data_IF_167037989252
#
_entry.id   IF_167037989252
#
_cell.length_a   1.000
_cell.length_b   1.000
_cell.length_c   1.000
_cell.angle_alpha   90.00
_cell.angle_beta   90.00
_cell.angle_gamma   90.00
#
_symmetry.space_group_name_H-M   'P 1'
#
loop_
_entity.id
_entity.type
_entity.pdbx_description
1 polymer ?
#
# COMPACT_ATOMS: atom_id res chain seq x y z
N UNK A 1 14.52 -5.87 -15.98
CA UNK A 1 15.11 -6.30 -14.55
C UNK A 1 14.68 -7.70 -14.18
N UNK A 2 15.44 -8.58 -14.00
CA UNK A 2 14.87 -10.14 -13.53
C UNK A 2 15.79 -10.39 -12.43
N UNK A 3 15.00 -10.49 -11.44
CA UNK A 3 16.08 -11.01 -10.08
C UNK A 3 15.90 -12.82 -9.65
N UNK A 4 16.80 -13.59 -9.66
CA UNK A 4 17.04 -14.89 -9.36
C UNK A 4 15.95 -15.00 -7.96
N UNK A 5 16.03 -16.75 -8.19
CA UNK A 5 15.00 -17.35 -7.15
C UNK A 5 15.76 -16.92 -5.91
N UNK A 6 17.01 -16.96 -5.92
CA UNK A 6 17.95 -17.00 -4.59
C UNK A 6 17.67 -15.45 -4.04
N UNK A 7 18.54 -14.17 -4.57
CA UNK A 7 17.95 -13.17 -4.37
C UNK A 7 16.26 -12.81 -4.20
N UNK A 8 15.63 -13.56 -4.84
CA UNK A 8 13.65 -13.06 -4.32
C UNK A 8 13.94 -13.40 -2.70
N UNK A 9 14.73 -14.84 -2.56
CA UNK A 9 14.34 -15.24 -1.00
C UNK A 9 15.24 -14.41 -0.38
N UNK A 10 15.91 -13.87 -0.12
CA UNK A 10 16.90 -12.81 0.53
C UNK A 10 15.87 -11.94 0.82
N UNK A 11 15.83 -11.39 -0.38
CA UNK A 11 14.85 -9.83 -0.02
C UNK A 11 13.27 -10.22 1.13
N UNK A 12 12.77 -11.67 0.72
CA UNK A 12 11.69 -11.71 1.28
C UNK A 12 11.65 -11.87 3.04
N UNK A 13 13.34 -12.59 2.93
CA UNK A 13 13.38 -12.74 4.30
C UNK A 13 14.60 -11.56 5.33
N UNK A 14 14.42 -10.50 4.40
CA UNK A 14 14.77 -9.29 5.48
C UNK A 14 14.11 -8.73 6.34
N UNK A 15 14.58 -8.54 7.34
CA UNK A 15 13.87 -7.48 8.34
C UNK A 15 13.35 -6.15 7.65
N UNK A 16 12.48 -5.49 7.84
CA UNK A 16 11.88 -4.06 7.14
C UNK A 16 11.09 -3.41 8.41
N UNK A 17 10.89 -4.18 9.56
CA UNK A 17 9.86 -2.98 10.30
C UNK A 17 10.32 -2.27 11.14
N UNK A 18 11.37 -1.58 11.23
CA UNK A 18 11.78 -0.59 12.02
C UNK A 18 12.26 0.49 10.36
N UNK A 19 13.05 1.49 11.07
CA UNK A 19 13.53 2.53 9.97
C UNK A 19 14.63 2.31 9.63
N UNK A 20 15.43 1.99 10.75
CA UNK A 20 16.70 1.22 10.72
C UNK A 20 16.93 -0.38 9.51
N UNK A 21 15.86 -1.40 10.04
CA UNK A 21 15.63 -2.37 8.90
C UNK A 21 15.25 -2.14 7.30
N UNK A 22 14.42 -0.66 7.22
CA UNK A 22 13.90 -0.03 5.62
C UNK A 22 15.14 0.35 5.33
N UNK A 23 16.08 0.78 5.83
CA UNK A 23 17.25 1.60 5.47
C UNK A 23 17.89 0.30 4.61
N UNK A 24 18.19 -0.82 5.73
CA UNK A 24 19.36 -1.33 5.35
C UNK A 24 18.66 -2.37 3.89
N UNK A 25 17.45 -2.42 4.42
CA UNK A 25 16.59 -2.85 2.70
C UNK A 25 16.70 -2.70 1.69
N UNK A 26 16.72 -1.23 1.75
CA UNK A 26 16.54 -0.16 0.41
C UNK A 26 17.86 -0.39 0.10
N UNK A 27 18.97 -0.28 0.90
CA UNK A 27 20.22 -0.28 0.54
C UNK A 27 20.73 -1.32 -0.20
N UNK A 28 20.64 -2.39 0.36
CA UNK A 28 20.92 -3.83 -0.35
C UNK A 28 19.76 -4.15 -1.75
N UNK A 29 18.83 -3.30 -2.07
CA UNK A 29 18.08 -3.61 -2.99
C UNK A 29 18.73 -2.65 -4.46
N UNK A 30 19.21 -1.69 -3.90
CA UNK A 30 19.86 -0.41 -4.65
C UNK A 30 20.82 -1.14 -4.85
N UNK A 31 22.16 -1.69 -4.10
CA UNK A 31 22.91 -1.89 -4.80
C UNK A 31 22.40 -3.28 -5.68
N UNK A 32 21.72 -4.51 -5.65
CA UNK A 32 21.05 -5.36 -6.06
C UNK A 32 20.64 -5.02 -7.76
N UNK A 33 19.88 -3.99 -7.88
CA UNK A 33 19.34 -3.51 -9.12
C UNK A 33 20.75 -2.78 -9.59
N UNK A 34 21.49 -2.13 -9.67
CA UNK A 34 22.52 -1.36 -9.71
C UNK A 34 23.49 -2.57 -10.49
N UNK A 35 23.83 -3.47 -10.00
CA UNK A 35 25.02 -4.45 -10.16
C UNK A 35 23.99 -5.26 -11.23
N UNK A 36 22.63 -5.59 -11.49
CA UNK A 36 21.84 -6.05 -12.64
C UNK A 36 21.52 -5.27 -13.61
N UNK A 37 21.52 -4.17 -13.82
CA UNK A 37 20.79 -2.97 -14.71
C UNK A 37 21.96 -1.93 -15.05
N UNK A 38 23.42 -1.95 -14.68
CA UNK A 38 24.36 -1.07 -14.95
C UNK A 38 24.19 0.65 -14.54
N UNK A 39 22.79 0.48 -13.52
CA UNK A 39 22.36 1.76 -13.09
C UNK A 39 21.61 1.99 -11.87
N UNK A 40 22.00 2.85 -10.89
CA UNK A 40 21.20 3.17 -9.74
C UNK A 40 19.80 3.12 -10.23
N UNK A 41 18.70 2.55 -9.20
CA UNK A 41 17.25 2.94 -9.55
C UNK A 41 16.56 4.56 -9.29
N UNK A 42 16.18 4.68 -9.59
CA UNK A 42 15.33 5.65 -9.30
C UNK A 42 14.29 5.70 -7.92
N UNK A 43 14.56 6.62 -7.37
CA UNK A 43 13.97 7.31 -5.79
C UNK A 43 12.42 7.71 -6.38
N UNK A 44 11.65 7.19 -5.22
CA UNK A 44 10.19 7.98 -5.52
C UNK A 44 10.43 8.72 -4.02
N UNK A 45 10.03 9.54 -3.69
CA UNK A 45 9.46 10.48 -2.57
C UNK A 45 9.08 9.83 -1.59
N UNK A 46 9.23 9.93 -0.18
CA UNK A 46 8.21 9.19 0.76
C UNK A 46 7.57 10.64 1.40
N UNK A 47 5.89 10.55 1.08
CA UNK A 47 5.17 11.03 1.56
C UNK A 47 5.64 11.21 3.21
N UNK A 48 6.06 12.49 3.76
CA UNK A 48 5.94 12.40 5.50
C UNK A 48 4.58 12.06 5.99
N UNK A 49 3.72 12.04 5.18
CA UNK A 49 2.00 12.19 6.07
C UNK A 49 1.37 11.59 5.33
N UNK A 50 1.55 10.26 4.99
CA UNK A 50 0.41 9.44 4.14
C UNK A 50 -0.54 8.91 4.63
N UNK A 51 -1.70 9.65 4.03
CA UNK A 51 -3.00 9.48 3.97
C UNK A 51 -3.55 7.89 4.85
N UNK A 52 -2.91 7.25 4.48
CA UNK A 52 -3.51 5.61 5.13
C UNK A 52 -2.48 5.77 6.28
N UNK A 53 -1.56 6.25 6.91
CA UNK A 53 -1.38 6.33 8.64
C UNK A 53 -2.77 7.21 9.47
N UNK A 54 -3.26 8.04 8.22
CA UNK A 54 -4.07 9.40 9.26
C UNK A 54 -5.46 7.86 9.36
N UNK A 55 -5.98 7.93 11.00
CA UNK A 55 -7.19 7.30 11.02
C UNK A 55 -8.16 8.50 11.15
N UNK A 56 -7.73 9.57 11.64
CA UNK A 56 -9.36 10.43 11.59
C UNK A 56 -9.30 10.94 10.59
N UNK A 57 -9.50 10.74 9.41
CA UNK A 57 -9.69 11.24 8.08
C UNK A 57 -9.57 10.42 7.24
N UNK A 58 -10.77 9.90 6.65
CA UNK A 58 -11.34 9.19 5.44
C UNK A 58 -10.73 10.03 4.24
N UNK A 59 -10.17 9.87 3.45
CA UNK A 59 -10.13 10.22 2.15
C UNK A 59 -10.97 10.07 1.45
N UNK A 60 -11.65 12.10 1.01
CA UNK A 60 -12.78 11.92 -0.10
C UNK A 60 -13.28 10.98 -1.31
N UNK A 61 -11.62 10.66 -2.15
CA UNK A 61 -11.85 9.29 -3.12
C UNK A 61 -12.29 7.99 -2.48
N UNK A 62 -11.96 7.93 -1.08
CA UNK A 62 -12.28 6.35 -1.08
C UNK A 62 -13.97 6.85 -0.48
N UNK A 63 -14.46 7.70 0.14
CA UNK A 63 -16.09 7.87 0.69
C UNK A 63 -16.33 7.97 -0.54
N UNK A 64 -16.09 8.72 -2.13
CA UNK A 64 -16.86 9.21 -3.35
C UNK A 64 -17.11 7.49 -3.71
N UNK A 65 -16.00 6.65 -3.93
CA UNK A 65 -15.91 5.41 -4.36
C UNK A 65 -16.85 4.46 -3.57
N UNK A 66 -16.59 4.78 -2.40
CA UNK A 66 -17.77 3.93 -1.44
C UNK A 66 -19.21 4.52 -1.66
N UNK A 67 -19.63 5.88 -2.13
CA UNK A 67 -21.26 5.87 -2.80
C UNK A 67 -21.87 5.46 -4.16
N UNK A 68 -20.24 5.21 -4.79
CA UNK A 68 -20.85 4.36 -5.73
C UNK A 68 -21.66 3.17 -5.49
N UNK A 69 -21.17 2.83 -4.49
CA UNK A 69 -21.76 1.05 -4.17
C UNK A 69 -23.09 1.49 -3.20
N UNK A 70 -23.30 2.80 -2.88
CA UNK A 70 -24.44 3.12 -1.71
C UNK A 70 -23.97 2.91 -0.35
N UNK A 71 -22.81 2.53 -0.34
CA UNK A 71 -21.85 2.81 0.97
C UNK A 71 -21.89 4.03 1.47
N UNK A 72 -21.81 3.88 3.11
CA UNK A 72 -20.81 5.13 3.89
C UNK A 72 -20.26 4.29 4.81
N UNK A 73 -19.20 4.28 4.63
CA UNK A 73 -17.68 4.26 6.00
C UNK A 73 -17.70 5.09 7.02
N UNK A 74 -18.18 4.87 7.86
CA UNK A 74 -18.58 5.24 9.28
C UNK A 74 -16.58 5.71 9.72
N UNK A 75 -16.21 6.70 10.55
CA UNK A 75 -14.81 7.03 10.96
C UNK A 75 -14.64 5.80 11.71
N UNK A 76 -15.42 5.11 12.41
CA UNK A 76 -14.91 4.12 13.77
C UNK A 76 -14.43 2.77 12.75
N UNK A 77 -15.54 2.63 11.50
CA UNK A 77 -15.01 1.63 10.59
C UNK A 77 -13.52 1.82 10.08
N UNK A 78 -13.15 2.87 9.88
CA UNK A 78 -11.75 3.19 9.24
C UNK A 78 -10.64 3.13 10.39
N UNK A 79 -10.95 3.99 11.62
CA UNK A 79 -10.00 3.25 12.78
C UNK A 79 -9.19 2.12 12.69
N UNK A 80 -10.52 0.71 12.83
CA UNK A 80 -10.49 -0.50 12.93
C UNK A 80 -9.45 -1.13 11.92
N UNK A 81 -9.67 -0.18 10.70
CA UNK A 81 -8.93 -0.71 9.73
C UNK A 81 -7.08 -0.56 9.85
N UNK A 82 -6.19 -1.67 9.78
CA UNK A 82 -4.59 -1.40 10.16
C UNK A 82 -4.22 -0.77 8.81
N UNK A 83 -2.79 0.36 8.73
CA UNK A 83 -2.80 0.99 7.87
C UNK A 83 -2.61 -0.17 6.19
N UNK A 84 -2.41 -1.15 6.28
CA UNK A 84 -2.24 -1.46 4.97
C UNK A 84 -3.49 -1.84 4.10
N UNK A 85 -4.44 -1.59 4.85
CA UNK A 85 -5.89 -1.83 4.39
C UNK A 85 -6.31 -0.61 3.57
N UNK A 86 -6.41 0.35 4.95
CA UNK A 86 -6.33 1.82 4.12
C UNK A 86 -5.58 2.15 3.04
N UNK A 87 -4.45 1.77 3.22
CA UNK A 87 -3.79 2.06 1.72
C UNK A 87 -4.70 1.46 0.71
N UNK A 88 -5.07 0.38 0.76
CA UNK A 88 -5.64 -0.36 -0.31
C UNK A 88 -6.80 0.17 -0.55
N UNK A 89 -8.02 0.37 -0.03
CA UNK A 89 -9.21 1.22 0.12
C UNK A 89 -8.31 2.77 -1.18
N UNK A 90 -7.57 3.46 -0.27
CA UNK A 90 -6.95 4.67 -1.03
C UNK A 90 -6.68 4.61 -2.22
N UNK A 91 -5.97 3.29 -2.61
CA UNK A 91 -5.82 3.04 -4.13
C UNK A 91 -6.62 2.54 -5.17
N UNK A 92 -7.34 2.07 -4.35
CA UNK A 92 -8.79 1.00 -5.20
C UNK A 92 -9.37 2.10 -5.76
N UNK A 93 -9.54 3.20 -4.89
CA UNK A 93 -10.68 4.20 -4.55
C UNK A 93 -9.96 5.77 -6.05
N UNK A 94 -9.33 5.38 -6.55
CA UNK A 94 -8.57 6.21 -7.53
C UNK A 94 -8.86 6.72 -8.88
N UNK A 95 -9.49 7.58 -9.77
CA UNK A 95 -9.96 7.44 -10.28
C UNK A 95 -9.41 7.34 -12.08
N UNK A 96 -9.45 6.69 -12.96
CA UNK A 96 -9.45 6.48 -14.17
C UNK A 96 -9.22 4.99 -15.26
N UNK A 97 -9.88 4.33 -13.68
CA UNK A 97 -9.86 2.87 -14.05
C UNK A 97 -11.24 2.32 -13.04
N UNK A 98 -12.53 1.46 -13.84
CA UNK A 98 -13.13 0.42 -12.74
C UNK A 98 -12.28 -0.12 -12.09
N UNK A 99 -11.98 0.36 -10.28
CA UNK A 99 -11.88 -0.79 -10.11
C UNK A 99 -12.82 -1.95 -9.10
N UNK A 100 -12.68 -2.77 -9.83
CA UNK A 100 -13.47 -3.96 -9.73
C UNK A 100 -13.64 -4.63 -7.94
N UNK A 101 -12.04 -4.31 -7.88
CA UNK A 101 -12.03 -5.06 -6.20
C UNK A 101 -12.10 -4.21 -5.35
N UNK A 102 -12.77 -2.98 -5.58
CA UNK A 102 -13.01 -2.14 -4.36
C UNK A 102 -14.39 -2.65 -3.78
N UNK A 103 -15.46 -3.03 -4.10
CA UNK A 103 -16.21 -3.64 -3.40
C UNK A 103 -15.91 -5.46 -2.58
N UNK A 104 -14.96 -6.02 -3.45
CA UNK A 104 -14.64 -7.51 -2.77
C UNK A 104 -13.88 -6.53 -1.56
N UNK A 105 -12.67 -5.95 -1.78
CA UNK A 105 -12.53 -5.53 -0.41
C UNK A 105 -13.17 -5.01 0.47
N UNK A 106 -13.98 -4.10 0.39
CA UNK A 106 -15.03 -4.00 1.62
C UNK A 106 -15.31 -5.00 2.56
N UNK A 107 -15.38 -6.18 1.94
CA UNK A 107 -16.14 -7.59 2.29
C UNK A 107 -15.03 -8.41 3.01
N UNK A 108 -13.83 -8.33 2.33
CA UNK A 108 -12.76 -8.71 3.07
C UNK A 108 -12.14 -8.03 4.42
N UNK A 109 -12.86 -6.73 4.58
CA UNK A 109 -11.99 -6.06 5.59
C UNK A 109 -13.18 -5.79 6.71
N UNK A 110 -14.41 -6.54 6.12
CA UNK A 110 -15.36 -6.55 6.78
C UNK A 110 -16.27 -5.22 7.18
N UNK A 111 -16.35 -4.58 6.22
CA UNK A 111 -16.64 -3.20 6.74
C UNK A 111 -18.21 -3.15 5.71
N UNK A 112 -18.36 -4.45 4.87
CA UNK A 112 -19.86 -4.52 4.96
C UNK A 112 -20.05 -5.88 5.01
N UNK A 113 -21.09 -6.48 5.24
CA UNK A 113 -21.45 -8.18 5.05
C UNK A 113 -20.94 -8.81 4.02
N UNK A 114 -20.58 -9.92 4.01
CA UNK A 114 -20.56 -10.67 3.13
C UNK A 114 -20.92 -11.22 1.96
#
# INVERSE_FOLDING_TARGET
MQLSQPERMVLVNMACTTAAEAKIYRDFLQKLIAEKTGNPPEELAIDPAPAWLDDSQIPDTVREKAREFQIEISLEQWQKLPPSQRFALIKLSRPGHENLNFYPALKEFHIVDA
#
